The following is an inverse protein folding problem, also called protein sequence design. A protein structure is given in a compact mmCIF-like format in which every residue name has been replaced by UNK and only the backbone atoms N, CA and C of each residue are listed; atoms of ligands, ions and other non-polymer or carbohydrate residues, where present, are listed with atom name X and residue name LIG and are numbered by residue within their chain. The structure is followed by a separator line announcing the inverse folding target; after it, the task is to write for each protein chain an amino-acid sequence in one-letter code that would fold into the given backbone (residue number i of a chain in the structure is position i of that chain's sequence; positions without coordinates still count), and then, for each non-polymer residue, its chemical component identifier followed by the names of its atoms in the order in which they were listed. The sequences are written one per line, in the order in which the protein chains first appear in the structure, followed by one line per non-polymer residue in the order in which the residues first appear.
data_IF_234518032445
#
_entry.id   IF_234518032445
#
_cell.length_a   1.000
_cell.length_b   1.000
_cell.length_c   1.000
_cell.angle_alpha   90.00
_cell.angle_beta   90.00
_cell.angle_gamma   90.00
#
_symmetry.space_group_name_H-M   'P 1'
#
loop_
_entity.id
_entity.type
_entity.pdbx_description
1 polymer ?
#
# COMPACT_ATOMS: atom_id res chain seq x y z
N UNK A 1 5.46 -21.50 9.93
CA UNK A 1 6.68 -20.50 10.79
C UNK A 1 7.35 -21.09 10.54
N UNK A 2 8.55 -20.52 9.32
CA UNK A 2 9.64 -20.60 9.23
C UNK A 2 10.50 -19.82 10.65
N UNK A 3 10.80 -20.84 11.31
CA UNK A 3 11.92 -20.24 12.81
C UNK A 3 13.10 -19.37 12.39
N UNK A 4 13.39 -18.41 12.11
CA UNK A 4 14.15 -17.45 11.66
C UNK A 4 15.13 -18.14 12.50
N UNK A 5 16.55 -18.42 11.97
CA UNK A 5 17.65 -18.83 12.59
C UNK A 5 17.94 -17.44 13.32
N UNK A 6 18.29 -18.06 15.06
CA UNK A 6 17.81 -17.04 16.36
C UNK A 6 19.41 -16.96 16.68
N UNK A 7 20.54 -17.25 16.25
CA UNK A 7 21.80 -17.06 16.58
C UNK A 7 22.56 -15.68 15.51
N UNK A 8 21.53 -15.10 14.95
CA UNK A 8 21.53 -13.50 14.26
C UNK A 8 21.23 -12.54 14.56
N UNK A 9 20.53 -12.34 16.09
CA UNK A 9 19.67 -11.70 16.71
C UNK A 9 20.17 -11.16 18.02
N UNK A 10 20.98 -9.74 18.49
CA UNK A 10 20.89 -9.25 19.23
C UNK A 10 20.10 -9.92 20.39
N UNK A 11 20.42 -10.19 21.60
CA UNK A 11 19.75 -10.84 22.49
C UNK A 11 18.92 -9.96 22.92
N UNK A 12 18.59 -8.50 22.82
CA UNK A 12 17.18 -7.49 23.03
C UNK A 12 16.52 -7.48 22.52
N UNK A 13 16.61 -8.27 21.23
CA UNK A 13 15.73 -7.70 19.61
C UNK A 13 15.22 -9.09 19.69
N UNK A 14 13.52 -9.20 19.41
CA UNK A 14 12.60 -10.24 18.93
C UNK A 14 12.44 -9.94 17.60
N UNK A 15 12.17 -10.64 16.87
CA UNK A 15 11.80 -10.58 15.39
C UNK A 15 10.25 -11.89 14.86
N UNK A 16 9.81 -11.63 14.25
CA UNK A 16 8.91 -12.07 13.91
C UNK A 16 8.68 -11.64 12.08
N UNK A 17 8.83 -12.45 10.94
CA UNK A 17 8.57 -12.13 9.80
C UNK A 17 7.23 -12.56 9.59
N UNK A 18 5.91 -12.05 8.81
CA UNK A 18 4.90 -12.21 8.50
C UNK A 18 4.91 -12.28 6.91
N UNK A 19 5.26 -13.59 6.50
CA UNK A 19 5.47 -13.60 4.97
C UNK A 19 3.88 -14.00 4.66
N UNK A 20 3.54 -13.49 3.37
CA UNK A 20 2.60 -13.55 2.87
C UNK A 20 1.07 -13.36 2.96
N UNK A 21 1.02 -11.97 3.37
CA UNK A 21 0.35 -11.57 4.29
C UNK A 21 -1.30 -11.19 3.18
N UNK A 22 -0.75 -11.11 2.37
CA UNK A 22 -2.40 -11.10 1.45
C UNK A 22 -2.00 -12.57 0.40
N UNK A 23 -2.28 -13.16 1.02
CA UNK A 23 -2.48 -14.39 -0.28
C UNK A 23 -3.02 -14.61 -1.48
N UNK A 24 -4.43 -14.24 -1.31
CA UNK A 24 -5.05 -14.07 -2.08
C UNK A 24 -4.55 -13.38 -3.34
N UNK A 25 -3.83 -11.91 -2.88
CA UNK A 25 -3.43 -10.88 -3.92
C UNK A 25 -2.44 -11.47 -4.56
N UNK A 26 -0.98 -12.21 -3.25
CA UNK A 26 -0.13 -12.91 -4.82
C UNK A 26 -0.74 -14.23 -5.12
N UNK A 27 -1.79 -15.16 -5.07
CA UNK A 27 -2.16 -16.14 -5.87
C UNK A 27 -2.91 -15.64 -7.01
N UNK A 28 -3.29 -14.27 -7.28
CA UNK A 28 -3.97 -14.01 -8.31
C UNK A 28 -2.91 -12.74 -8.56
N UNK A 29 -1.97 -12.58 -8.27
CA UNK A 29 -0.90 -11.29 -8.61
C UNK A 29 -1.38 -10.05 -8.20
N UNK A 30 -2.30 -9.76 -7.48
CA UNK A 30 -3.24 -8.41 -7.22
C UNK A 30 -2.46 -7.54 -5.88
N UNK A 31 -2.50 -6.30 -6.11
CA UNK A 31 -2.07 -5.85 -4.68
C UNK A 31 -3.16 -5.83 -3.31
N UNK A 32 -4.67 -5.94 -4.10
CA UNK A 32 -5.79 -5.84 -3.28
C UNK A 32 -6.51 -7.55 -2.90
N UNK A 33 -7.03 -7.15 -1.85
CA UNK A 33 -7.54 -9.08 -1.35
C UNK A 33 -8.42 -9.60 -2.10
N UNK A 34 -9.49 -10.57 -1.53
CA UNK A 34 -10.21 -10.87 -2.25
C UNK A 34 -11.83 -10.23 -1.97
N UNK A 35 -11.71 -9.06 -1.33
CA UNK A 35 -12.69 -8.47 -1.23
C UNK A 35 -12.11 -7.23 -1.79
N UNK A 36 -11.36 -6.85 -2.80
CA UNK A 36 -11.06 -5.94 -3.55
C UNK A 36 -9.93 -5.10 -2.72
N UNK A 37 -9.85 -5.03 -1.48
CA UNK A 37 -9.30 -4.14 -0.29
C UNK A 37 -7.94 -4.45 -0.77
N UNK A 38 -7.66 -2.85 -0.40
CA UNK A 38 -5.68 -1.99 -1.14
C UNK A 38 -5.75 -2.13 0.67
N UNK A 39 -4.80 -3.66 0.95
CA UNK A 39 -4.14 -3.52 2.26
C UNK A 39 -3.56 -2.77 3.09
N UNK A 40 -3.08 -2.09 2.50
CA UNK A 40 -2.27 -0.30 2.94
C UNK A 40 -3.36 0.23 3.23
N UNK A 41 -4.50 0.63 3.00
CA UNK A 41 -5.85 1.45 3.29
C UNK A 41 -6.82 1.28 3.96
N UNK A 42 -6.48 -0.68 4.32
CA UNK A 42 -7.68 -1.39 5.02
C UNK A 42 -7.04 -0.61 6.35
N UNK A 43 -5.79 -1.28 6.48
CA UNK A 43 -4.90 -0.86 8.20
C UNK A 43 -4.64 0.85 8.22
N UNK A 44 -5.41 1.80 7.61
CA UNK A 44 -5.92 2.92 8.36
C UNK A 44 -7.17 2.54 8.87
N UNK A 45 -7.86 1.89 8.69
CA UNK A 45 -9.33 1.83 9.19
C UNK A 45 -10.42 3.10 8.59
N UNK A 46 -10.28 3.50 7.63
CA UNK A 46 -11.15 4.34 6.97
C UNK A 46 -12.77 3.93 6.53
N UNK A 47 -12.81 2.77 6.92
CA UNK A 47 -14.05 1.94 6.32
C UNK A 47 -14.87 2.14 7.78
N UNK A 48 -14.32 2.32 9.06
CA UNK A 48 -14.89 3.39 9.88
C UNK A 48 -15.22 4.62 10.00
N UNK A 49 -15.29 5.26 8.92
CA UNK A 49 -15.68 6.80 9.04
C UNK A 49 -16.71 7.05 7.76
N UNK A 50 -17.54 6.07 6.99
CA UNK A 50 -18.08 6.51 6.09
C UNK A 50 -17.18 7.49 5.55
N UNK A 51 -16.26 7.59 5.35
CA UNK A 51 -15.25 8.90 4.42
C UNK A 51 -15.48 8.19 3.26
N UNK A 52 -15.38 8.89 1.83
CA UNK A 52 -15.28 8.42 0.61
C UNK A 52 -14.91 9.94 -0.05
N UNK A 53 -13.65 9.31 -1.34
CA UNK A 53 -13.12 10.29 -2.26
C UNK A 53 -13.68 10.63 -3.13
N UNK A 54 -14.24 12.17 -3.81
CA UNK A 54 -15.16 12.39 -4.73
C UNK A 54 -13.83 12.36 -5.80
N UNK A 55 -12.75 12.85 -5.64
CA UNK A 55 -11.77 13.04 -6.68
C UNK A 55 -11.61 11.12 -7.62
N UNK A 56 -11.34 10.03 -6.74
CA UNK A 56 -11.70 8.59 -6.91
C UNK A 56 -13.06 8.19 -7.78
N UNK A 57 -13.98 8.58 -6.66
CA UNK A 57 -15.49 8.71 -6.93
C UNK A 57 -15.81 8.85 -8.55
N UNK A 58 -15.31 10.04 -8.67
CA UNK A 58 -15.13 10.84 -10.50
C UNK A 58 -14.45 9.74 -11.64
N UNK A 59 -13.36 9.45 -10.93
CA UNK A 59 -12.29 8.77 -11.69
C UNK A 59 -13.33 7.12 -12.12
N UNK A 60 -13.62 6.29 -11.26
CA UNK A 60 -14.42 5.15 -11.10
C UNK A 60 -15.41 5.24 -11.60
N UNK A 61 -16.56 6.64 -11.75
CA UNK A 61 -17.59 6.44 -12.75
C UNK A 61 -17.39 6.27 -13.81
N UNK A 62 -16.32 7.26 -14.39
CA UNK A 62 -15.92 7.80 -16.01
C UNK A 62 -14.77 6.63 -16.61
N UNK A 63 -14.79 5.57 -16.08
CA UNK A 63 -14.15 5.01 -16.43
C UNK A 63 -15.41 3.35 -16.64
N UNK A 64 -14.55 2.64 -17.40
CA UNK A 64 -15.15 1.24 -17.53
C UNK A 64 -14.52 0.13 -17.20
N UNK A 65 -13.95 0.37 -15.89
CA UNK A 65 -13.14 -0.71 -15.09
C UNK A 65 -13.34 -2.16 -15.90
N UNK A 66 -14.20 -2.88 -15.89
CA UNK A 66 -14.47 -4.11 -16.19
C UNK A 66 -14.23 -4.70 -17.92
N UNK A 67 -14.05 -3.84 -18.44
CA UNK A 67 -13.94 -3.52 -19.93
C UNK A 67 -12.56 -3.41 -20.83
N UNK A 68 -11.35 -3.06 -19.37
CA UNK A 68 -10.00 -2.00 -19.53
C UNK A 68 -9.26 -2.91 -20.34
N UNK A 69 -9.55 -4.52 -20.54
CA UNK A 69 -9.13 -5.43 -21.60
C UNK A 69 -9.12 -4.91 -23.07
N UNK A 70 -10.14 -3.83 -23.19
CA UNK A 70 -10.18 -3.34 -24.54
C UNK A 70 -9.26 -1.94 -24.42
N UNK A 71 -9.05 -1.67 -25.76
CA UNK A 71 -7.72 -0.78 -26.48
C UNK A 71 -8.76 0.56 -26.21
N UNK A 72 -10.05 0.81 -26.09
CA UNK A 72 -10.71 1.92 -26.31
C UNK A 72 -11.11 1.78 -24.95
N UNK A 73 -11.36 1.26 -24.13
CA UNK A 73 -11.23 1.47 -22.38
C UNK A 73 -10.60 1.30 -21.86
N UNK A 74 -9.02 1.65 -22.10
CA UNK A 74 -8.35 2.27 -21.67
C UNK A 74 -8.00 3.62 -21.85
N UNK A 75 -7.69 4.24 -23.67
CA UNK A 75 -7.67 5.15 -23.94
C UNK A 75 -8.75 6.02 -23.44
N UNK A 76 -10.09 5.65 -23.08
CA UNK A 76 -10.78 6.18 -22.15
C UNK A 76 -10.58 6.75 -20.66
N UNK A 77 -10.13 6.00 -19.98
CA UNK A 77 -9.25 5.90 -18.91
C UNK A 77 -7.90 7.20 -18.41
N UNK A 78 -7.39 6.53 -20.00
CA UNK A 78 -6.12 7.75 -19.39
C UNK A 78 -6.95 8.75 -20.28
N UNK A 79 -7.91 9.45 -21.26
CA UNK A 79 -8.44 10.65 -21.12
C UNK A 79 -8.80 11.42 -19.84
N UNK A 80 -9.67 10.15 -19.19
CA UNK A 80 -10.42 10.43 -17.83
C UNK A 80 -9.14 10.91 -17.06
N UNK A 81 -8.07 10.32 -16.73
CA UNK A 81 -7.08 10.90 -16.15
C UNK A 81 -6.33 11.96 -16.14
N UNK A 82 -5.89 12.17 -17.64
CA UNK A 82 -5.65 13.41 -18.23
C UNK A 82 -6.32 14.99 -17.50
N UNK A 83 -7.94 14.49 -17.46
CA UNK A 83 -8.72 15.64 -16.96
C UNK A 83 -8.56 15.59 -15.83
N UNK A 84 -8.23 14.59 -14.98
CA UNK A 84 -8.22 14.76 -13.70
C UNK A 84 -7.28 15.57 -13.18
N UNK A 85 -6.09 15.80 -14.22
CA UNK A 85 -4.49 16.09 -13.94
C UNK A 85 -4.39 17.46 -14.24
N UNK A 86 -5.27 17.66 -15.17
CA UNK A 86 -5.50 19.38 -15.51
C UNK A 86 -6.28 20.02 -14.76
N UNK A 87 -7.46 19.08 -14.30
CA UNK A 87 -8.41 20.07 -13.58
C UNK A 87 -7.63 20.24 -12.17
N UNK A 88 -7.55 19.38 -11.24
CA UNK A 88 -6.48 19.30 -10.25
C UNK A 88 -5.10 19.15 -9.94
N UNK A 89 -4.42 19.83 -9.38
CA UNK A 89 -2.94 19.30 -8.74
C UNK A 89 -2.47 18.15 -9.19
N UNK A 90 -1.13 17.56 -9.57
CA UNK A 90 -1.30 16.22 -9.70
C UNK A 90 -0.75 15.35 -8.53
N UNK A 91 -0.15 16.37 -7.27
CA UNK A 91 -0.27 16.22 -5.79
C UNK A 91 -1.53 15.67 -5.75
N UNK A 92 -2.51 16.56 -6.05
CA UNK A 92 -3.66 16.35 -5.05
C UNK A 92 -4.63 15.18 -5.63
N UNK A 93 -3.92 14.77 -7.01
CA UNK A 93 -4.72 13.00 -7.03
C UNK A 93 -3.93 12.60 -6.65
N UNK A 94 -2.63 12.14 -6.46
CA UNK A 94 -1.65 11.45 -6.12
C UNK A 94 -2.41 11.10 -4.86
N UNK A 95 -2.18 12.50 -3.87
CA UNK A 95 -3.34 12.37 -2.27
C UNK A 95 -4.31 11.56 -1.99
N UNK A 96 -5.09 11.57 -3.38
CA UNK A 96 -6.61 10.77 -3.17
C UNK A 96 -6.23 9.23 -3.72
N UNK A 97 -5.59 9.02 -4.56
CA UNK A 97 -4.79 7.78 -4.71
C UNK A 97 -3.99 7.13 -3.16
N UNK A 98 -3.07 7.56 -2.68
CA UNK A 98 -2.97 7.39 -0.95
C UNK A 98 -3.96 7.15 -0.03
N UNK A 99 -4.66 8.14 -0.15
CA UNK A 99 -6.13 8.06 0.83
C UNK A 99 -6.95 7.09 0.75
N UNK A 100 -7.03 7.02 -0.43
CA UNK A 100 -8.50 5.57 -0.98
C UNK A 100 -9.61 6.24 -1.29
N UNK A 101 -10.71 5.04 -1.34
CA UNK A 101 -12.30 5.53 -1.04
C UNK A 101 -12.84 4.10 -0.65
N UNK A 102 -14.66 4.22 -0.62
CA UNK A 102 -14.92 3.77 0.34
C UNK A 102 -16.08 3.03 -0.19
N UNK A 103 -17.00 3.79 -1.58
CA UNK A 103 -18.16 3.33 -1.84
C UNK A 103 -18.11 2.23 -3.43
N UNK A 104 -16.76 2.12 -3.75
CA UNK A 104 -16.59 1.13 -4.58
C UNK A 104 -15.97 -0.07 -4.40
N UNK A 105 -16.83 -0.95 -4.47
CA UNK A 105 -16.11 -2.18 -3.77
C UNK A 105 -15.30 -2.82 -5.08
N UNK A 106 -15.47 -2.44 -6.58
CA UNK A 106 -14.44 -2.73 -7.66
C UNK A 106 -13.70 -1.47 -8.62
N UNK A 107 -13.63 -1.03 -7.38
CA UNK A 107 -13.02 0.57 -7.72
C UNK A 107 -11.41 0.24 -7.04
N UNK A 108 -10.67 0.97 -7.91
CA UNK A 108 -9.06 1.22 -7.36
C UNK A 108 -8.95 1.87 -5.98
N UNK A 109 -8.22 1.71 -5.53
CA UNK A 109 -7.57 2.04 -3.67
C UNK A 109 -9.16 2.16 -2.78
N UNK A 110 -10.13 1.02 -3.10
CA UNK A 110 -11.34 0.69 -2.57
C UNK A 110 -10.21 0.28 -0.68
N UNK A 111 -10.58 0.29 0.14
CA UNK A 111 -10.33 0.63 1.54
C UNK A 111 -10.43 -1.00 1.82
N UNK A 112 -11.82 -1.47 1.45
CA UNK A 112 -12.54 -2.98 1.60
C UNK A 112 -14.15 -2.70 2.52
N UNK A 113 -14.44 -3.71 2.35
CA UNK A 113 -15.63 -3.88 3.89
C UNK A 113 -14.51 -3.85 4.84
N UNK A 114 -15.01 -3.81 6.20
CA UNK A 114 -14.26 -4.28 7.73
C UNK A 114 -12.91 -4.94 7.83
N UNK A 115 -12.37 -4.25 8.43
CA UNK A 115 -10.85 -5.05 9.03
C UNK A 115 -10.43 -6.59 8.15
N UNK A 116 -9.77 -6.43 7.22
CA UNK A 116 -9.57 -7.42 6.37
C UNK A 116 -9.08 -8.57 7.37
N UNK A 117 -8.68 -10.16 6.51
CA UNK A 117 -8.17 -11.17 7.24
C UNK A 117 -6.72 -10.52 7.48
N UNK A 118 -5.82 -10.35 6.82
CA UNK A 118 -4.33 -9.65 6.79
C UNK A 118 -4.21 -8.82 8.21
N UNK A 119 -5.43 -7.45 8.08
CA UNK A 119 -5.00 -6.70 8.93
C UNK A 119 -5.12 -7.20 10.14
N UNK A 120 -6.19 -8.45 10.33
CA UNK A 120 -6.59 -9.08 11.44
C UNK A 120 -5.07 -10.20 12.30
N UNK A 121 -5.01 -10.63 11.36
CA UNK A 121 -3.40 -11.31 11.30
C UNK A 121 -2.48 -10.71 11.89
N UNK A 122 -2.17 -9.13 11.46
CA UNK A 122 -0.89 -8.43 12.13
C UNK A 122 -1.70 -8.12 13.26
N UNK A 123 -2.87 -7.65 13.72
CA UNK A 123 -3.42 -7.24 14.64
C UNK A 123 -3.11 -8.42 16.44
N UNK A 124 -3.63 -10.02 15.37
CA UNK A 124 -3.07 -10.95 16.42
C UNK A 124 -1.07 -11.39 16.57
N UNK A 125 -0.45 -11.16 15.48
CA UNK A 125 0.41 -11.31 15.78
C UNK A 125 1.43 -10.49 16.47
N UNK A 126 1.01 -9.09 16.64
CA UNK A 126 1.63 -7.86 17.19
C UNK A 126 1.01 -8.43 18.66
N UNK A 127 -0.39 -8.52 18.92
CA UNK A 127 -0.70 -8.38 20.14
C UNK A 127 -0.05 -9.95 21.29
N UNK A 128 -0.04 -11.01 20.28
CA UNK A 128 0.73 -12.65 20.53
C UNK A 128 2.25 -12.61 20.93
N UNK A 129 2.82 -11.59 19.58
CA UNK A 129 4.38 -11.94 19.95
C UNK A 129 4.88 -11.21 20.81
N UNK A 130 4.51 -9.74 20.74
CA UNK A 130 5.41 -8.58 21.14
C UNK A 130 4.33 -7.65 22.15
N UNK A 131 3.71 -8.52 23.13
CA UNK A 131 3.21 -7.52 24.32
C UNK A 131 3.87 -6.78 25.29
N UNK A 132 5.27 -7.12 25.37
CA UNK A 132 6.08 -6.23 26.20
C UNK A 132 7.19 -5.11 25.63
N UNK A 133 7.27 -5.25 24.33
CA UNK A 133 8.44 -4.63 23.68
C UNK A 133 8.40 -2.78 24.01
N UNK A 134 9.53 -2.46 24.37
CA UNK A 134 9.29 -0.98 24.82
C UNK A 134 9.36 -0.07 23.34
N UNK A 135 9.87 -0.41 22.49
CA UNK A 135 10.22 0.12 20.81
C UNK A 135 9.93 -1.15 19.73
N UNK A 136 8.82 -0.85 19.14
CA UNK A 136 8.50 -1.66 17.93
C UNK A 136 8.81 -1.36 16.35
N UNK A 137 9.65 -1.89 15.78
CA UNK A 137 9.84 -1.58 14.20
C UNK A 137 8.82 -2.24 13.51
N UNK A 138 8.39 -1.70 12.93
CA UNK A 138 7.39 -2.15 11.68
C UNK A 138 7.72 -1.97 10.06
N UNK A 139 7.72 -2.80 9.49
CA UNK A 139 8.91 -2.85 8.07
C UNK A 139 7.61 -3.43 7.17
N UNK A 140 6.93 -2.48 6.39
CA UNK A 140 6.21 -3.48 4.97
C UNK A 140 7.20 -3.39 3.79
N UNK A 141 7.75 -5.10 3.55
CA UNK A 141 8.16 -4.77 2.14
C UNK A 141 7.30 -4.84 0.83
N UNK A 142 7.89 -4.01 0.09
CA UNK A 142 6.50 -3.72 -1.11
C UNK A 142 7.73 -3.12 -2.23
N UNK A 143 7.25 -4.13 -3.50
CA UNK A 143 7.58 -4.08 -4.72
C UNK A 143 6.72 -2.96 -5.64
N UNK A 144 7.88 -1.94 -5.48
CA UNK A 144 7.56 -0.31 -6.29
C UNK A 144 8.01 -0.56 -7.23
N UNK A 145 7.66 0.88 -8.73
CA UNK A 145 8.06 1.72 -9.00
C UNK A 145 9.09 2.74 -9.24
N UNK A 146 10.26 2.63 -9.50
CA UNK A 146 11.08 3.62 -9.07
C UNK A 146 12.61 2.76 -8.39
N UNK A 147 13.40 3.81 -8.04
CA UNK A 147 14.58 3.23 -6.89
C UNK A 147 14.14 2.71 -5.49
N UNK A 148 14.97 2.11 -5.14
CA UNK A 148 14.68 1.37 -3.86
C UNK A 148 14.46 2.76 -3.18
N UNK A 149 13.89 2.94 -2.15
CA UNK A 149 13.42 3.75 -1.58
C UNK A 149 12.76 3.46 0.29
N UNK A 150 13.39 3.96 1.22
CA UNK A 150 12.30 4.13 2.59
C UNK A 150 11.41 5.14 3.05
N UNK A 151 9.70 5.01 2.69
CA UNK A 151 9.07 5.83 2.66
C UNK A 151 8.13 5.31 4.55
N UNK A 152 9.06 6.22 5.57
CA UNK A 152 8.04 7.02 6.68
C UNK A 152 6.68 6.90 6.42
N UNK A 153 5.98 6.47 7.46
CA UNK A 153 4.63 6.77 7.65
C UNK A 153 4.21 7.99 8.45
N UNK A 154 5.34 8.29 9.31
CA UNK A 154 5.06 9.76 10.10
C UNK A 154 6.05 10.30 10.60
N UNK A 155 6.53 11.20 11.37
CA UNK A 155 7.59 12.34 11.54
C UNK A 155 8.38 11.36 12.37
N UNK A 156 8.18 11.16 13.58
CA UNK A 156 9.05 10.26 14.27
C UNK A 156 9.64 9.06 13.81
N UNK A 157 9.26 8.23 12.75
CA UNK A 157 9.43 6.99 11.75
C UNK A 157 10.87 8.25 11.24
N UNK A 158 10.28 9.39 10.50
CA UNK A 158 11.05 9.66 9.02
C UNK A 158 12.10 10.15 10.16
N UNK A 159 12.45 10.95 11.07
CA UNK A 159 13.36 10.92 12.03
C UNK A 159 14.11 9.80 12.23
N UNK A 160 13.75 8.47 12.54
CA UNK A 160 14.58 7.27 13.12
C UNK A 160 14.70 7.25 11.67
N UNK A 161 14.36 6.91 10.47
CA UNK A 161 15.13 6.28 9.09
C UNK A 161 16.59 7.13 8.83
N UNK A 162 16.25 8.81 8.98
CA UNK A 162 17.24 9.53 9.03
C UNK A 162 18.68 9.54 9.43
N UNK A 163 18.12 8.84 10.60
CA UNK A 163 19.41 8.48 11.75
C UNK A 163 20.17 6.99 11.56
N UNK A 164 19.17 6.19 11.04
CA UNK A 164 19.80 5.00 10.70
C UNK A 164 20.26 4.71 9.52
N UNK A 165 19.92 5.49 8.53
CA UNK A 165 19.99 5.47 7.21
C UNK A 165 20.26 6.49 6.36
N UNK A 166 21.33 7.51 6.85
CA UNK A 166 21.07 9.16 6.13
C UNK A 166 21.60 8.94 4.72
N UNK A 167 22.01 8.13 3.90
CA UNK A 167 22.31 8.31 2.54
C UNK A 167 21.73 7.20 2.11
N UNK A 168 20.11 6.70 2.72
CA UNK A 168 19.09 6.14 1.80
C UNK A 168 18.44 7.01 1.35
N UNK A 169 17.99 6.48 -0.37
CA UNK A 169 16.16 7.38 -0.38
C UNK A 169 15.56 7.30 0.13
N UNK A 170 14.62 8.93 0.43
CA UNK A 170 13.87 8.85 1.17
C UNK A 170 12.67 9.45 0.62
N UNK A 171 11.15 8.43 0.60
CA UNK A 171 10.14 9.35 0.11
C UNK A 171 8.85 9.86 1.39
N UNK A 172 8.58 10.32 0.44
CA UNK A 172 7.49 10.74 1.44
C UNK A 172 6.15 10.03 1.54
N UNK A 173 5.34 9.71 3.06
CA UNK A 173 4.17 9.42 2.79
C UNK A 173 3.40 10.38 2.97
N UNK A 174 3.35 11.60 1.95
CA UNK A 174 2.48 12.66 2.84
C UNK A 174 1.10 11.97 2.34
N UNK A 175 0.01 11.92 3.25
CA UNK A 175 -1.43 11.37 3.11
C UNK A 175 -2.21 12.45 3.78
N UNK A 176 -3.28 12.59 3.03
CA UNK A 176 -4.57 14.05 3.95
C UNK A 176 -5.17 12.49 4.61
N UNK A 177 -4.84 13.20 5.95
CA UNK A 177 -5.81 11.84 6.94
C UNK A 177 -7.16 12.49 7.16
N UNK A 178 -8.44 11.78 6.59
CA UNK A 178 -9.67 12.28 6.74
C UNK A 178 -10.00 12.59 8.49
N UNK A 179 -10.96 13.18 9.10
CA UNK A 179 -10.80 13.40 9.86
C UNK A 179 -11.83 12.25 10.66
N UNK A 180 -11.16 11.98 12.36
CA UNK A 180 -11.62 10.81 13.13
C UNK A 180 -10.33 9.42 12.12
N UNK A 181 -9.55 9.67 11.04
CA UNK A 181 -9.14 8.75 10.43
C UNK A 181 -7.14 8.56 11.26
N UNK A 182 -6.33 7.33 11.15
CA UNK A 182 -5.67 7.19 11.17
C UNK A 182 -4.64 7.22 9.91
N UNK A 183 -2.93 7.09 10.69
CA UNK A 183 -2.13 6.86 9.44
C UNK A 183 -1.85 5.00 9.44
N UNK A 184 -1.49 4.21 8.68
CA UNK A 184 -1.43 2.85 8.45
C UNK A 184 -0.20 2.53 9.63
N UNK A 185 -1.12 1.00 10.06
CA UNK A 185 -0.82 0.63 11.41
C UNK A 185 -0.75 1.17 13.09
N UNK A 186 -1.26 2.52 12.64
CA UNK A 186 -1.88 3.08 14.12
C UNK A 186 -2.14 2.21 15.09
N UNK A 187 -2.93 1.42 14.47
CA UNK A 187 -3.71 0.32 15.61
C UNK A 187 -3.04 -0.54 16.19
N UNK A 188 -1.20 -0.55 16.12
CA UNK A 188 -0.43 -1.23 16.66
C UNK A 188 -0.37 -0.85 18.37
N UNK A 189 0.00 0.38 18.27
CA UNK A 189 0.68 1.25 19.66
C UNK A 189 -0.09 0.72 20.89
N UNK A 190 -1.69 0.85 20.68
CA UNK A 190 -2.68 0.27 21.42
C UNK A 190 -2.90 -1.06 21.93
N UNK A 191 -2.41 -1.69 21.18
CA UNK A 191 -2.16 -3.31 21.24
C UNK A 191 -0.73 -4.01 22.19
N UNK A 192 -0.10 -3.26 22.28
CA UNK A 192 1.42 -3.46 22.99
C UNK A 192 1.63 -2.37 24.06
N UNK A 193 2.33 -2.52 25.02
CA UNK A 193 3.38 -1.92 26.51
C UNK A 193 3.96 -0.86 25.22
N UNK A 194 4.60 -0.87 24.18
CA UNK A 194 5.59 0.27 23.53
C UNK A 194 5.31 1.25 23.68
N UNK A 195 6.08 2.52 24.00
CA UNK A 195 6.51 3.72 24.15
C UNK A 195 6.84 4.22 22.74
N UNK A 196 7.73 3.55 21.79
CA UNK A 196 7.20 4.02 20.61
C UNK A 196 7.42 2.70 19.41
N UNK A 197 6.48 3.39 18.67
CA UNK A 197 6.60 2.24 17.37
C UNK A 197 7.19 3.27 15.95
N UNK A 198 8.09 2.85 15.38
CA UNK A 198 8.59 3.20 13.87
C UNK A 198 7.94 2.11 13.07
N UNK A 199 7.29 2.81 11.82
CA UNK A 199 6.76 2.19 10.60
C UNK A 199 7.15 2.78 9.20
N UNK A 200 7.64 1.66 8.54
CA UNK A 200 7.92 2.26 7.23
C UNK A 200 7.44 1.47 6.50
N UNK A 201 7.60 1.80 5.01
CA UNK A 201 6.99 0.91 4.12
C UNK A 201 9.09 0.95 3.22
N UNK A 202 8.90 -0.12 3.15
CA UNK A 202 10.38 -0.08 2.55
C UNK A 202 9.92 -0.40 0.65
N UNK A 203 10.35 0.00 0.19
CA UNK A 203 9.87 0.11 -1.69
C UNK A 203 10.82 -0.11 -2.62
N UNK A 204 11.21 -1.45 -2.71
CA UNK A 204 11.71 -1.95 -3.87
C UNK A 204 11.62 -1.37 -5.28
N UNK A 205 12.20 -0.86 -5.69
CA UNK A 205 11.99 -0.34 -7.16
C UNK A 205 12.58 -1.74 -8.13
N UNK A 206 11.45 -2.31 -8.18
CA UNK A 206 11.20 -3.71 -9.17
C UNK A 206 11.09 -3.50 -10.52
N UNK A 207 10.92 -2.05 -10.62
CA UNK A 207 10.46 -1.31 -12.25
C UNK A 207 10.91 -0.59 -12.57
N UNK A 208 11.17 -0.09 -13.55
CA UNK A 208 11.46 0.89 -13.75
C UNK A 208 10.37 2.06 -14.69
N UNK A 209 10.90 3.41 -13.99
CA UNK A 209 9.80 4.34 -14.09
C UNK A 209 9.95 5.29 -15.70
N UNK A 210 9.13 4.46 -16.74
CA UNK A 210 8.74 4.89 -17.73
C UNK A 210 7.25 5.12 -17.89
N UNK A 211 6.86 6.09 -18.90
CA UNK A 211 5.74 6.70 -18.91
C UNK A 211 4.71 5.15 -18.97
N UNK A 212 4.90 4.30 -18.99
CA UNK A 212 4.00 3.17 -19.53
C UNK A 212 3.60 2.64 -18.09
N UNK A 213 4.49 2.45 -17.07
CA UNK A 213 4.87 1.53 -15.91
C UNK A 213 3.93 2.90 -15.35
N UNK A 214 4.57 4.24 -14.80
CA UNK A 214 4.08 5.71 -14.30
C UNK A 214 2.30 5.21 -14.65
N UNK A 215 2.01 5.13 -16.19
CA UNK A 215 0.46 5.16 -16.28
C UNK A 215 -0.17 3.76 -15.68
N UNK A 216 0.06 2.69 -15.85
CA UNK A 216 0.20 1.61 -15.12
C UNK A 216 -0.06 1.68 -13.71
N UNK A 217 0.94 2.20 -12.96
CA UNK A 217 1.00 2.45 -11.38
C UNK A 217 -0.04 3.51 -11.15
N UNK A 218 0.01 4.66 -11.87
CA UNK A 218 -1.51 5.99 -11.33
C UNK A 218 -2.87 5.22 -11.68
N UNK A 219 -3.01 4.89 -13.08
CA UNK A 219 -4.29 4.13 -12.98
C UNK A 219 -4.60 3.18 -12.05
N UNK A 220 -3.64 2.07 -11.66
CA UNK A 220 -3.65 0.98 -10.74
C UNK A 220 -4.34 -0.28 -11.33
N UNK A 221 -4.47 -0.21 -12.79
CA UNK A 221 -5.55 -0.83 -13.46
C UNK A 221 -4.88 -2.51 -14.00
N UNK A 222 -3.59 -2.37 -13.42
CA UNK A 222 -2.65 -3.50 -13.96
C UNK A 222 -1.23 -3.62 -12.75
N UNK A 223 -2.04 -3.32 -11.41
CA UNK A 223 -1.38 -3.80 -10.37
C UNK A 223 -0.97 -6.00 -10.47
N UNK A 224 -0.96 -6.11 -11.28
CA UNK A 224 -0.30 -7.85 -11.59
C UNK A 224 0.71 -7.97 -11.79
N UNK A 225 1.49 -7.88 -10.28
CA UNK A 225 2.73 -8.10 -9.93
C UNK A 225 3.56 -8.93 -10.06
N UNK A 226 3.03 -10.07 -9.97
CA UNK A 226 3.99 -11.51 -10.21
C UNK A 226 3.08 -12.25 -11.39
N UNK A 227 3.48 -11.98 -12.64
CA UNK A 227 3.13 -12.77 -13.59
C UNK A 227 4.03 -13.66 -14.13
N UNK A 228 3.85 -15.03 -13.58
CA UNK A 228 4.82 -15.51 -14.73
C UNK A 228 4.93 -15.62 -15.77
N UNK A 229 6.33 -16.30 -16.35
CA UNK A 229 6.76 -15.72 -17.28
C UNK A 229 5.95 -16.20 -18.71
N UNK A 230 5.00 -16.81 -18.83
CA UNK A 230 4.10 -17.35 -19.72
C UNK A 230 2.65 -16.93 -20.19
N UNK A 231 1.88 -15.92 -19.66
CA UNK A 231 1.13 -15.42 -19.87
C UNK A 231 1.10 -14.70 -21.39
N UNK A 232 0.40 -15.23 -22.43
CA UNK A 232 0.32 -14.41 -23.77
C UNK A 232 0.03 -12.71 -23.52
N UNK A 233 -0.30 -12.34 -23.01
CA UNK A 233 -0.55 -10.74 -22.78
C UNK A 233 0.45 -10.16 -22.50
N UNK A 234 1.90 -10.27 -22.85
CA UNK A 234 3.12 -10.14 -22.92
C UNK A 234 3.82 -9.72 -24.27
N UNK A 235 3.55 -9.56 -24.97
CA UNK A 235 4.27 -8.66 -26.57
C UNK A 235 3.84 -8.03 -26.53
N UNK A 236 3.69 -6.22 -25.93
CA UNK A 236 5.36 -5.34 -26.67
C UNK A 236 5.27 -4.52 -25.46
N UNK A 237 6.95 -4.86 -25.10
CA UNK A 237 7.66 -4.48 -23.92
C UNK A 237 9.15 -4.30 -24.41
N UNK A 238 9.94 -3.61 -25.45
CA UNK A 238 10.97 -3.83 -24.73
C UNK A 238 11.38 -2.49 -24.12
#
# INVERSE_FOLDING_TARGET
MLRGNSSMSPPDVRRAHLHLINPYGASYILKENEQNANQLKNNTMYYTLHYDNPILQRLIDQIELPTLGNKSARQNAYAVIGQLFAEYDGEVVNMALKTGQGRRPQGIAYFGPPKSLSSQIEDYVVAKYFPYETDIILIGLHTAIGPWSFMPIDKESETAFKRWAPNDLMASYDIVIPSGGQLPYSNIKPKTNAKRVIRGIWEAGSYNVIMKTNAMFMTRLCCHFYTNVSDPFRQDII
#
